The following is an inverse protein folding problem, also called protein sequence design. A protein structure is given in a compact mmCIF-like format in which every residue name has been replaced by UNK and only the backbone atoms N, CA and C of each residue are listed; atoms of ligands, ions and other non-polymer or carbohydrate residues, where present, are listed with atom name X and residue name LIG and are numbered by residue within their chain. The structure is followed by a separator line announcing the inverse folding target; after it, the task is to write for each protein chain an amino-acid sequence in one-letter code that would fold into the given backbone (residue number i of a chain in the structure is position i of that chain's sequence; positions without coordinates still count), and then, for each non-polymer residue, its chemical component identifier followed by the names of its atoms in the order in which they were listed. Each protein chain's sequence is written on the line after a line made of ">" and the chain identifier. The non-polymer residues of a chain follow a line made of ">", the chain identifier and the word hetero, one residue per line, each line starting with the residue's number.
data_IF_723485850911
#
_entry.id   IF_723485850911
#
_cell.length_a   1.000
_cell.length_b   1.000
_cell.length_c   1.000
_cell.angle_alpha   90.00
_cell.angle_beta   90.00
_cell.angle_gamma   90.00
#
_symmetry.space_group_name_H-M   'P 1'
#
loop_
_entity.id
_entity.type
_entity.pdbx_description
1 polymer ?
#
# COMPACT_ATOMS: atom_id res chain seq x y z
N UNK A 1 -15.81 -4.15 -15.47
CA UNK A 1 -15.99 -5.33 -13.94
C UNK A 1 -14.65 -5.70 -13.58
N UNK A 2 -13.72 -5.76 -13.94
CA UNK A 2 -12.47 -6.48 -14.07
C UNK A 2 -11.71 -5.49 -13.25
N UNK A 3 -11.64 -4.08 -13.59
CA UNK A 3 -10.48 -2.94 -13.16
C UNK A 3 -11.48 -2.73 -11.87
N UNK A 4 -12.66 -2.54 -11.48
CA UNK A 4 -13.17 -2.31 -10.16
C UNK A 4 -12.48 -2.95 -9.13
N UNK A 5 -12.31 -3.97 -9.44
CA UNK A 5 -11.59 -5.30 -8.38
C UNK A 5 -10.26 -5.35 -8.20
N UNK A 6 -9.54 -4.13 -9.06
CA UNK A 6 -8.23 -4.37 -9.18
C UNK A 6 -7.86 -2.77 -8.45
N UNK A 7 -8.70 -1.58 -8.77
CA UNK A 7 -8.79 -0.38 -7.87
C UNK A 7 -8.82 -0.78 -6.82
N UNK A 8 -10.00 -1.61 -6.26
CA UNK A 8 -10.83 -1.92 -4.59
C UNK A 8 -9.35 -2.53 -3.46
N UNK A 9 -8.75 -3.31 -4.21
CA UNK A 9 -7.39 -4.08 -3.65
C UNK A 9 -5.97 -3.09 -3.49
N UNK A 10 -5.57 -2.04 -5.02
CA UNK A 10 -4.67 -1.37 -4.64
C UNK A 10 -5.11 -0.33 -3.53
N UNK A 11 -6.76 0.00 -3.38
CA UNK A 11 -7.01 1.20 -2.07
C UNK A 11 -6.79 0.17 -1.00
N UNK A 12 -7.59 -1.05 -0.63
CA UNK A 12 -7.17 -1.87 0.60
C UNK A 12 -5.82 -1.76 1.24
N UNK A 13 -4.91 -2.19 0.00
CA UNK A 13 -3.66 -2.17 0.65
C UNK A 13 -3.10 -0.98 0.86
N UNK A 14 -3.21 -0.19 -0.07
CA UNK A 14 -2.88 1.60 0.91
C UNK A 14 -3.11 1.52 2.04
N UNK A 15 -4.89 1.55 2.00
CA UNK A 15 -5.04 1.74 3.77
C UNK A 15 -4.33 1.08 4.97
N UNK A 16 -3.97 -0.67 4.31
CA UNK A 16 -3.85 -1.44 5.47
C UNK A 16 -2.30 -0.90 6.11
N UNK A 17 -1.28 -0.44 4.61
CA UNK A 17 0.20 -0.31 4.60
C UNK A 17 0.48 1.07 5.71
N UNK A 18 -0.43 2.13 5.19
CA UNK A 18 -0.57 3.48 5.67
C UNK A 18 -0.53 3.24 7.56
N UNK A 19 -1.78 2.63 7.22
CA UNK A 19 -2.35 2.12 9.10
C UNK A 19 -1.05 1.76 10.00
N UNK A 20 -0.29 0.45 9.58
CA UNK A 20 1.16 -0.04 9.86
C UNK A 20 2.24 0.66 9.78
N UNK A 21 1.91 1.76 8.77
CA UNK A 21 3.20 2.90 9.05
C UNK A 21 2.50 3.58 10.58
N UNK A 22 1.71 4.20 10.71
CA UNK A 22 1.33 4.84 11.64
C UNK A 22 1.48 4.54 12.88
N UNK A 23 1.02 3.29 13.29
CA UNK A 23 1.25 1.95 13.93
C UNK A 23 2.32 1.30 14.55
N UNK A 24 3.51 1.99 13.47
CA UNK A 24 4.73 1.55 13.91
C UNK A 24 4.73 0.22 13.76
N UNK A 25 4.00 -1.00 13.00
CA UNK A 25 4.22 -2.12 12.94
C UNK A 25 4.96 -2.33 12.03
N UNK A 26 5.53 -1.61 11.05
CA UNK A 26 6.64 -1.89 10.06
C UNK A 26 7.99 -0.77 10.56
N UNK A 27 8.81 -1.49 10.99
CA UNK A 27 10.08 -1.47 11.99
C UNK A 27 11.02 -1.21 10.65
N UNK A 28 11.12 0.14 10.51
CA UNK A 28 12.19 0.32 9.36
C UNK A 28 13.03 2.02 9.74
N UNK A 29 13.96 1.89 9.66
CA UNK A 29 14.76 3.29 9.84
C UNK A 29 14.45 4.44 9.11
N UNK A 30 14.19 4.09 7.86
CA UNK A 30 13.74 5.51 6.74
C UNK A 30 12.54 5.60 6.99
N UNK A 31 11.98 5.22 7.75
CA UNK A 31 9.84 5.09 7.80
C UNK A 31 9.69 5.93 8.81
N UNK A 32 9.62 7.18 9.18
CA UNK A 32 9.00 7.99 9.74
C UNK A 32 7.42 7.78 10.15
N UNK A 33 6.29 7.74 10.95
CA UNK A 33 5.20 7.81 11.50
C UNK A 33 4.46 8.58 10.38
N UNK A 34 4.91 9.95 10.08
CA UNK A 34 4.18 11.06 9.49
C UNK A 34 4.75 10.47 7.95
N UNK A 35 5.07 9.72 7.30
CA UNK A 35 4.90 9.19 5.94
C UNK A 35 3.43 8.98 5.18
N UNK A 36 3.59 9.18 4.17
CA UNK A 36 1.76 8.37 3.98
C UNK A 36 2.36 7.67 2.59
N UNK A 37 2.05 6.64 1.94
CA UNK A 37 1.68 5.92 1.07
C UNK A 37 1.06 6.82 -0.08
N UNK A 38 2.12 6.98 -1.59
CA UNK A 38 1.70 8.19 -2.16
C UNK A 38 0.64 7.07 -3.29
N UNK A 39 1.15 6.16 -3.89
CA UNK A 39 0.59 5.02 -4.55
C UNK A 39 0.54 3.55 -4.68
N UNK A 40 -0.08 2.60 -5.18
CA UNK A 40 -0.06 1.43 -4.76
C UNK A 40 0.03 0.99 -6.10
N UNK A 41 0.78 0.09 -7.18
CA UNK A 41 0.42 -0.49 -8.52
C UNK A 41 0.48 -1.66 -7.74
N UNK A 42 -0.58 -2.89 -8.06
CA UNK A 42 -0.69 -4.38 -8.42
C UNK A 42 -0.29 -5.02 -9.64
N UNK A 43 0.27 -5.96 -9.82
CA UNK A 43 0.26 -6.34 -10.87
C UNK A 43 -0.56 -7.05 -11.37
N UNK A 44 -0.50 -7.78 -12.72
CA UNK A 44 -2.28 -8.06 -13.41
C UNK A 44 -2.63 -9.36 -12.84
N UNK A 45 -1.19 -10.03 -12.47
CA UNK A 45 -1.46 -11.14 -11.52
C UNK A 45 -2.04 -11.48 -10.63
N UNK A 46 -1.62 -9.92 -9.99
CA UNK A 46 -1.62 -9.74 -8.49
C UNK A 46 -0.88 -10.64 -7.23
N UNK A 47 0.25 -10.88 -8.34
CA UNK A 47 1.35 -11.59 -6.95
C UNK A 47 2.48 -10.81 -6.67
N UNK A 48 2.12 -9.46 -7.02
CA UNK A 48 3.34 -9.00 -6.90
C UNK A 48 2.93 -7.11 -6.48
N UNK A 49 2.75 -6.09 -5.61
CA UNK A 49 2.39 -5.21 -5.66
C UNK A 49 4.21 -4.04 -5.30
N UNK A 50 3.84 -2.79 -6.13
CA UNK A 50 4.87 -1.94 -6.06
C UNK A 50 4.11 -0.58 -5.52
N UNK A 51 5.05 -0.26 -4.08
CA UNK A 51 4.44 0.52 -3.58
C UNK A 51 4.87 1.88 -3.55
N UNK A 52 4.46 2.90 -3.41
CA UNK A 52 5.17 4.06 -3.64
C UNK A 52 5.18 4.91 -2.18
N UNK A 53 6.20 5.08 -1.64
CA UNK A 53 6.16 6.04 0.03
C UNK A 53 6.69 7.67 -0.29
#
# INVERSE_FOLDING_TARGET
>A
MSDYTHQRLEARIQETISTMIVTREIKHHGLSPFVSVSQVTLSRDKAYATVWV
#
